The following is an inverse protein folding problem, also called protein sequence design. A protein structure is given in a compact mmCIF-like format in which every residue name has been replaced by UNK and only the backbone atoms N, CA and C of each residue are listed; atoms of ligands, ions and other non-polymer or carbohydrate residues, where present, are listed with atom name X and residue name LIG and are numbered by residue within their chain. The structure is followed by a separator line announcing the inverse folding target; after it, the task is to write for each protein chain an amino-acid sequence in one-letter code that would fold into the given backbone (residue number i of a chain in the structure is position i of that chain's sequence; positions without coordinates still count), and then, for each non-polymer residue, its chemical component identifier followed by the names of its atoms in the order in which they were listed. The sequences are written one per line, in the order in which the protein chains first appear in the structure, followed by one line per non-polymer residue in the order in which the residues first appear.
data_IF_616801669822
#
_entry.id   IF_616801669822
#
_cell.length_a   1.000
_cell.length_b   1.000
_cell.length_c   1.000
_cell.angle_alpha   90.00
_cell.angle_beta   90.00
_cell.angle_gamma   90.00
#
_symmetry.space_group_name_H-M   'P 1'
#
loop_
_entity.id
_entity.type
_entity.pdbx_description
1 polymer ?
#
# COMPACT_ATOMS: atom_id res chain seq x y z
N UNK A 1 26.11 -75.55 75.53
CA UNK A 1 25.52 -74.26 75.00
C UNK A 1 26.49 -73.51 73.83
N UNK A 2 26.02 -73.84 72.57
CA UNK A 2 26.41 -73.13 71.87
C UNK A 2 25.60 -72.41 71.06
N UNK A 3 25.97 -70.75 70.99
CA UNK A 3 25.05 -70.12 70.14
C UNK A 3 25.77 -69.78 68.92
N UNK A 4 25.23 -70.27 67.78
CA UNK A 4 25.05 -69.63 66.30
C UNK A 4 25.44 -68.74 65.83
N UNK A 5 26.13 -68.10 64.88
CA UNK A 5 25.81 -66.73 64.40
C UNK A 5 25.96 -67.42 62.50
N UNK A 6 25.05 -66.90 62.03
CA UNK A 6 24.20 -67.61 60.80
C UNK A 6 24.27 -66.57 59.62
N UNK A 7 24.97 -66.32 58.57
CA UNK A 7 24.56 -65.89 57.31
C UNK A 7 24.25 -64.34 57.44
N UNK A 8 25.09 -63.40 56.37
CA UNK A 8 24.92 -62.85 55.47
C UNK A 8 23.64 -63.48 54.94
N UNK A 9 23.09 -62.29 54.66
CA UNK A 9 22.09 -62.07 53.45
C UNK A 9 21.12 -60.85 53.59
N UNK A 10 20.77 -59.98 53.26
CA UNK A 10 20.38 -58.94 52.50
C UNK A 10 21.32 -57.78 52.78
N UNK A 11 21.77 -57.60 51.10
CA UNK A 11 22.29 -56.63 50.38
C UNK A 11 21.74 -56.42 48.86
N UNK A 12 20.12 -56.03 48.90
CA UNK A 12 19.70 -56.74 47.82
C UNK A 12 18.35 -55.72 48.06
N UNK A 13 17.70 -55.02 48.70
CA UNK A 13 16.86 -54.36 48.87
C UNK A 13 16.33 -52.99 49.00
N UNK A 14 16.95 -51.68 48.76
CA UNK A 14 17.35 -50.61 48.98
C UNK A 14 16.85 -49.73 48.01
N UNK A 15 16.58 -50.28 46.53
CA UNK A 15 17.05 -49.32 45.50
C UNK A 15 14.93 -49.96 44.86
N UNK A 16 14.53 -48.96 45.18
CA UNK A 16 12.92 -49.11 44.56
C UNK A 16 12.05 -48.32 45.34
N UNK A 17 12.39 -47.06 46.07
CA UNK A 17 11.52 -45.73 46.68
C UNK A 17 11.97 -44.45 46.80
N UNK A 18 12.86 -44.43 45.36
CA UNK A 18 12.64 -42.72 44.39
C UNK A 18 11.65 -42.50 43.78
N UNK A 19 10.37 -42.29 44.35
CA UNK A 19 9.30 -42.19 43.27
C UNK A 19 8.94 -40.35 42.69
N UNK A 20 9.68 -41.16 41.21
CA UNK A 20 9.60 -39.79 39.98
C UNK A 20 8.44 -39.40 40.46
N UNK A 21 8.69 -37.97 40.84
CA UNK A 21 7.63 -36.90 40.69
C UNK A 21 8.57 -36.58 39.24
N UNK A 22 7.68 -37.14 38.30
CA UNK A 22 7.41 -36.74 37.14
C UNK A 22 6.22 -35.40 36.88
N UNK A 23 6.70 -34.59 36.88
CA UNK A 23 5.75 -33.24 36.37
C UNK A 23 5.74 -33.58 35.31
N UNK A 24 4.33 -33.38 35.24
CA UNK A 24 4.07 -33.41 33.87
C UNK A 24 3.87 -32.03 33.39
N UNK A 25 4.76 -32.26 32.76
CA UNK A 25 5.11 -30.94 31.54
C UNK A 25 4.08 -30.68 30.80
N UNK A 26 3.20 -30.10 31.41
CA UNK A 26 2.14 -29.34 30.19
C UNK A 26 2.69 -28.52 29.30
N UNK A 27 3.05 -29.25 28.11
CA UNK A 27 3.23 -28.22 26.99
C UNK A 27 2.14 -27.31 26.79
N UNK A 28 2.62 -25.85 27.37
CA UNK A 28 1.53 -24.90 27.44
C UNK A 28 1.28 -24.07 25.92
N UNK A 29 0.11 -24.41 25.10
CA UNK A 29 -0.22 -23.87 24.02
C UNK A 29 0.51 -22.30 23.74
N UNK A 30 0.98 -22.29 22.85
CA UNK A 30 1.75 -20.63 22.39
C UNK A 30 0.45 -19.99 21.77
N UNK A 31 -0.27 -20.36 20.86
CA UNK A 31 -0.96 -19.62 20.74
C UNK A 31 -2.78 -20.44 19.73
N UNK A 32 -3.74 -20.16 19.46
CA UNK A 32 -5.22 -20.66 19.15
C UNK A 32 -5.14 -20.22 17.77
N UNK A 33 -5.91 -20.85 16.83
CA UNK A 33 -6.67 -20.37 15.77
C UNK A 33 -7.98 -19.91 16.07
N UNK A 34 -8.05 -18.10 16.18
CA UNK A 34 -9.27 -17.79 16.58
C UNK A 34 -10.05 -17.71 14.69
N UNK A 35 -9.54 -17.58 13.73
CA UNK A 35 -10.26 -17.60 12.31
C UNK A 35 -9.52 -18.17 11.73
N UNK A 36 -10.30 -18.95 10.71
CA UNK A 36 -9.65 -19.57 9.19
C UNK A 36 -10.75 -19.71 8.20
N UNK A 37 -10.45 -18.97 7.38
CA UNK A 37 -11.02 -19.33 6.11
C UNK A 37 -10.07 -20.20 4.89
N UNK A 38 -11.12 -20.71 4.41
CA UNK A 38 -9.95 -21.96 3.50
C UNK A 38 -9.63 -22.99 3.84
N UNK A 39 -8.41 -23.31 3.49
CA UNK A 39 -7.55 -24.63 3.92
C UNK A 39 -6.22 -24.23 4.41
N UNK A 40 -6.00 -24.52 5.92
CA UNK A 40 -4.66 -24.40 6.37
C UNK A 40 -4.25 -26.31 7.00
N UNK A 41 -2.56 -25.92 6.93
CA UNK A 41 -2.17 -27.24 7.75
C UNK A 41 -1.42 -26.66 9.15
N UNK A 42 -0.95 -27.55 9.89
CA UNK A 42 -0.15 -27.43 10.48
C UNK A 42 0.62 -28.56 10.60
N UNK A 43 2.51 -28.28 10.58
CA UNK A 43 3.29 -29.54 10.95
C UNK A 43 3.66 -29.27 12.17
N UNK A 44 3.80 -30.41 12.64
CA UNK A 44 4.40 -30.76 14.22
C UNK A 44 6.06 -30.95 13.98
N UNK A 45 6.60 -30.54 13.34
CA UNK A 45 8.19 -30.83 13.13
C UNK A 45 7.82 -32.24 12.33
N UNK A 46 8.49 -33.20 12.60
CA UNK A 46 8.60 -34.78 12.12
C UNK A 46 7.58 -35.59 12.71
N UNK A 47 6.57 -35.14 13.78
CA UNK A 47 5.65 -35.63 13.92
C UNK A 47 4.31 -36.12 12.80
N UNK A 48 4.42 -35.01 11.84
CA UNK A 48 3.55 -35.19 10.66
C UNK A 48 2.57 -33.67 10.84
N UNK A 49 1.79 -33.77 10.05
CA UNK A 49 0.67 -32.58 9.67
C UNK A 49 -0.34 -33.00 10.31
N UNK A 50 -1.24 -32.03 10.24
CA UNK A 50 -2.56 -32.03 10.74
C UNK A 50 -3.59 -30.84 10.08
N UNK A 51 -4.42 -30.97 9.78
CA UNK A 51 -5.38 -29.84 8.86
C UNK A 51 -5.65 -28.90 10.39
N UNK A 52 -5.67 -27.81 10.13
CA UNK A 52 -6.05 -26.60 10.56
C UNK A 52 -7.31 -26.34 10.64
N UNK A 53 -7.96 -26.01 12.01
CA UNK A 53 -9.27 -25.75 12.23
C UNK A 53 -9.47 -24.35 13.35
N UNK A 54 -10.50 -23.73 13.19
CA UNK A 54 -10.85 -23.03 14.10
C UNK A 54 -10.67 -23.72 15.88
N UNK A 55 -9.99 -22.85 16.60
CA UNK A 55 -9.96 -23.09 18.28
C UNK A 55 -8.29 -24.41 18.18
N UNK A 56 -8.11 -24.71 17.06
CA UNK A 56 -6.75 -25.28 17.06
C UNK A 56 -5.27 -24.97 18.23
N UNK A 57 -5.28 -25.46 18.63
CA UNK A 57 -4.00 -25.20 19.34
C UNK A 57 -2.37 -24.94 18.80
N UNK A 58 -1.89 -24.24 18.98
CA UNK A 58 -0.54 -24.06 18.35
C UNK A 58 0.68 -24.26 19.91
N UNK A 59 1.73 -24.51 19.14
CA UNK A 59 3.16 -25.46 20.24
C UNK A 59 4.01 -24.71 19.45
N UNK A 60 5.07 -24.03 20.52
CA UNK A 60 6.39 -24.62 20.03
C UNK A 60 6.85 -25.64 19.05
N UNK A 61 7.49 -25.28 17.83
CA UNK A 61 7.83 -26.05 17.28
C UNK A 61 6.86 -26.50 15.30
N UNK A 62 5.63 -25.46 15.92
CA UNK A 62 4.41 -25.51 15.01
C UNK A 62 4.88 -24.98 13.34
N UNK A 63 4.79 -25.41 12.51
CA UNK A 63 4.82 -24.39 10.83
C UNK A 63 3.07 -24.37 10.71
N UNK A 64 2.76 -23.29 10.42
CA UNK A 64 1.13 -22.99 10.00
C UNK A 64 1.60 -22.85 8.37
N UNK A 65 0.82 -23.50 7.30
CA UNK A 65 0.69 -23.78 6.36
C UNK A 65 -0.47 -22.95 6.00
N UNK A 66 -0.69 -22.09 5.20
CA UNK A 66 -2.42 -21.49 4.14
C UNK A 66 -1.85 -21.66 2.98
N UNK A 67 -2.76 -22.59 2.39
CA UNK A 67 -3.10 -22.55 1.12
C UNK A 67 -3.69 -21.61 0.04
N UNK A 68 -3.74 -21.57 -1.31
CA UNK A 68 -4.18 -20.71 -1.82
C UNK A 68 -5.60 -20.20 -1.57
N UNK A 69 -5.22 -19.04 -1.95
CA UNK A 69 -7.14 -18.64 -1.75
C UNK A 69 -7.39 -18.95 0.36
N UNK A 70 -6.55 -18.46 0.74
CA UNK A 70 -6.80 -19.22 2.36
C UNK A 70 -6.08 -18.13 3.37
N UNK A 71 -6.53 -17.93 4.48
CA UNK A 71 -6.26 -17.13 5.43
C UNK A 71 -6.87 -17.23 6.89
N UNK A 72 -5.58 -17.06 8.00
CA UNK A 72 -5.96 -17.59 9.15
C UNK A 72 -5.61 -16.10 10.34
N UNK A 73 -6.35 -16.27 11.32
CA UNK A 73 -5.84 -15.51 12.75
C UNK A 73 -5.21 -16.07 13.26
N UNK A 74 -4.17 -15.91 14.14
CA UNK A 74 -3.87 -16.64 15.34
C UNK A 74 -3.65 -15.69 16.42
N UNK A 75 -4.40 -16.46 17.68
CA UNK A 75 -4.25 -15.16 19.37
C UNK A 75 -2.92 -16.13 19.91
N UNK A 76 -1.85 -15.43 20.21
CA UNK A 76 -1.02 -15.92 21.26
C UNK A 76 -1.65 -15.88 22.94
N UNK A 77 -1.30 -16.44 23.66
CA UNK A 77 -1.34 -15.81 24.96
C UNK A 77 -1.31 -14.81 25.69
N UNK A 78 0.01 -14.38 25.29
CA UNK A 78 0.44 -13.10 25.48
C UNK A 78 -0.74 -12.03 24.62
N UNK A 79 -1.51 -11.98 23.86
CA UNK A 79 -2.89 -11.02 23.56
C UNK A 79 -1.86 -10.82 22.16
N UNK A 80 -0.83 -11.27 21.66
CA UNK A 80 -0.25 -11.22 20.48
C UNK A 80 -1.51 -11.72 19.09
N UNK A 81 -1.44 -10.91 18.41
CA UNK A 81 -2.55 -11.12 17.21
C UNK A 81 -1.61 -11.45 15.80
N UNK A 82 -1.65 -12.72 15.28
CA UNK A 82 -1.30 -13.29 13.71
C UNK A 82 -1.95 -13.36 12.88
N UNK A 83 -2.32 -12.00 11.51
CA UNK A 83 -3.26 -12.78 10.63
C UNK A 83 -2.00 -13.05 9.50
N UNK A 84 -2.36 -14.14 8.95
CA UNK A 84 -1.59 -15.07 7.69
C UNK A 84 -2.44 -14.74 6.92
N UNK A 85 -1.44 -14.34 5.26
CA UNK A 85 -2.36 -14.68 3.72
C UNK A 85 -2.27 -15.44 3.49
N UNK A 86 -3.11 -15.81 2.19
CA UNK A 86 -2.68 -16.96 1.23
C UNK A 86 -1.05 -17.52 1.11
N UNK A 87 -0.88 -18.31 0.69
CA UNK A 87 0.70 -19.48 0.69
C UNK A 87 1.48 -18.85 1.56
N UNK A 88 0.99 -18.55 3.24
CA UNK A 88 2.14 -18.12 3.99
C UNK A 88 2.31 -19.78 4.63
N UNK A 89 3.98 -19.60 5.19
CA UNK A 89 4.46 -20.56 6.02
C UNK A 89 4.81 -19.86 7.66
N UNK A 90 4.32 -20.21 8.83
CA UNK A 90 4.70 -19.11 9.35
C UNK A 90 4.53 -20.25 10.49
N UNK A 91 6.33 -20.07 11.39
CA UNK A 91 6.75 -20.82 12.18
C UNK A 91 6.95 -20.07 13.74
N UNK A 92 6.44 -21.28 14.65
CA UNK A 92 6.39 -20.99 16.49
C UNK A 92 8.05 -21.49 17.02
N UNK A 93 9.12 -20.42 16.92
CA UNK A 93 10.27 -20.88 16.99
C UNK A 93 10.68 -21.41 18.52
N UNK A 94 10.45 -19.96 19.49
CA UNK A 94 10.33 -19.84 20.81
C UNK A 94 9.20 -19.22 20.95
N UNK A 95 8.46 -19.52 22.39
CA UNK A 95 7.22 -18.80 23.63
C UNK A 95 7.49 -19.36 24.63
N UNK A 96 7.40 -18.32 25.55
CA UNK A 96 7.57 -18.45 27.00
C UNK A 96 6.81 -16.94 27.67
N UNK A 97 5.65 -17.46 27.91
CA UNK A 97 5.19 -16.17 28.76
C UNK A 97 4.41 -16.32 30.17
N UNK A 98 5.23 -15.81 30.95
CA UNK A 98 4.54 -15.73 32.23
C UNK A 98 4.18 -14.62 33.09
N UNK A 99 2.95 -14.49 33.50
CA UNK A 99 2.15 -12.78 33.88
C UNK A 99 3.30 -12.31 35.54
N UNK A 100 3.89 -13.56 35.95
CA UNK A 100 4.87 -12.74 37.24
C UNK A 100 5.63 -12.68 36.87
N UNK A 101 6.59 -13.08 35.06
CA UNK A 101 8.35 -13.30 35.74
C UNK A 101 8.23 -12.14 33.76
N UNK A 102 7.88 -10.97 33.81
CA UNK A 102 8.22 -10.56 32.48
C UNK A 102 9.41 -10.56 32.23
N UNK A 103 10.55 -10.60 32.92
CA UNK A 103 12.28 -10.86 32.62
C UNK A 103 12.08 -12.41 32.14
N UNK A 104 11.70 -13.22 32.14
CA UNK A 104 11.79 -14.50 31.07
C UNK A 104 10.72 -14.75 30.01
N UNK A 105 10.07 -13.48 30.12
CA UNK A 105 8.87 -13.64 28.61
C UNK A 105 10.16 -13.87 27.18
N UNK A 106 9.37 -14.29 26.52
CA UNK A 106 9.95 -14.50 24.92
C UNK A 106 9.59 -14.88 23.93
N UNK A 107 9.61 -14.66 23.10
CA UNK A 107 8.94 -15.02 21.36
C UNK A 107 9.73 -15.09 20.30
N UNK A 108 9.87 -15.88 19.57
CA UNK A 108 10.43 -15.69 18.76
C UNK A 108 9.66 -16.88 17.23
N UNK A 109 9.24 -15.46 16.58
CA UNK A 109 8.37 -16.43 15.44
C UNK A 109 9.34 -16.35 13.78
N UNK A 110 8.56 -17.17 13.00
CA UNK A 110 9.17 -17.00 11.70
C UNK A 110 8.58 -17.10 10.91
N UNK A 111 8.55 -16.24 9.43
CA UNK A 111 8.18 -15.92 8.29
C UNK A 111 9.07 -16.82 7.52
N UNK A 112 8.26 -18.00 6.81
CA UNK A 112 8.88 -18.69 6.10
C UNK A 112 9.04 -18.46 4.42
N UNK A 113 7.65 -18.21 4.40
CA UNK A 113 7.04 -17.68 3.02
C UNK A 113 5.95 -17.20 3.05
N UNK A 114 5.49 -16.04 2.23
CA UNK A 114 4.08 -15.47 1.97
C UNK A 114 4.38 -14.07 2.86
N UNK A 115 2.92 -13.84 4.28
CA UNK A 115 3.31 -12.42 4.40
C UNK A 115 1.93 -12.61 5.86
N UNK A 116 2.43 -11.66 6.93
CA UNK A 116 1.51 -11.26 8.10
C UNK A 116 1.52 -10.32 8.33
N UNK A 117 0.25 -10.33 8.85
CA UNK A 117 0.12 -8.45 9.87
C UNK A 117 0.58 -9.13 10.98
N UNK A 118 1.12 -8.29 12.05
CA UNK A 118 1.07 -8.80 13.45
C UNK A 118 0.84 -7.14 14.58
N UNK A 119 0.12 -7.48 15.26
CA UNK A 119 -0.74 -6.96 16.74
C UNK A 119 0.22 -7.26 17.54
N UNK A 120 1.46 -6.85 18.45
CA UNK A 120 1.84 -7.15 19.30
C UNK A 120 1.35 -7.45 20.54
N UNK A 121 1.55 -8.49 21.90
CA UNK A 121 0.56 -8.80 23.21
C UNK A 121 1.65 -8.05 24.37
N UNK A 122 1.56 -8.39 25.35
CA UNK A 122 2.37 -8.43 26.55
C UNK A 122 3.76 -8.32 26.11
N UNK A 123 4.53 -9.49 25.96
CA UNK A 123 5.65 -10.16 25.79
C UNK A 123 6.49 -8.67 25.05
N UNK A 124 5.94 -7.80 23.67
CA UNK A 124 6.61 -6.70 23.08
C UNK A 124 6.31 -5.16 23.95
N UNK A 125 6.04 -5.38 25.17
CA UNK A 125 5.53 -4.28 26.15
C UNK A 125 5.65 -3.63 27.09
N UNK A 126 6.72 -5.30 27.73
CA UNK A 126 7.12 -5.32 29.35
C UNK A 126 8.22 -6.36 29.23
N UNK A 127 8.75 -6.15 30.26
CA UNK A 127 10.23 -6.88 30.74
C UNK A 127 11.10 -6.61 30.34
N UNK A 128 12.02 -7.78 29.15
CA UNK A 128 13.14 -8.15 28.44
C UNK A 128 12.66 -7.29 26.69
N UNK A 129 13.33 -5.86 27.01
CA UNK A 129 13.08 -5.32 25.39
C UNK A 129 13.42 -6.07 24.08
N UNK A 130 14.14 -6.84 24.13
CA UNK A 130 14.35 -7.92 23.10
C UNK A 130 13.75 -9.43 23.17
N UNK A 131 12.66 -9.22 23.90
CA UNK A 131 12.15 -10.57 24.08
C UNK A 131 11.27 -11.01 22.81
N UNK A 132 11.03 -10.06 22.12
CA UNK A 132 10.34 -10.47 20.93
C UNK A 132 11.17 -10.18 19.67
N UNK A 133 10.95 -11.27 19.00
CA UNK A 133 12.09 -11.35 17.28
C UNK A 133 10.84 -11.90 16.56
N UNK A 134 10.67 -11.52 15.31
CA UNK A 134 10.01 -12.38 13.93
C UNK A 134 11.52 -12.09 13.07
N UNK A 135 11.82 -13.49 12.62
CA UNK A 135 12.44 -14.28 11.61
C UNK A 135 12.57 -13.89 10.14
N UNK A 136 12.91 -13.61 9.39
CA UNK A 136 12.24 -13.77 7.56
C UNK A 136 13.57 -13.29 6.76
N UNK A 137 13.72 -14.85 5.94
CA UNK A 137 14.95 -14.59 5.38
C UNK A 137 15.93 -14.78 5.96
N UNK A 138 16.83 -13.25 5.93
CA UNK A 138 17.78 -13.42 6.37
C UNK A 138 18.00 -12.04 7.60
N UNK A 139 16.65 -11.26 7.76
CA UNK A 139 16.68 -10.29 8.58
C UNK A 139 15.49 -10.44 9.43
N UNK A 140 15.76 -9.90 10.57
CA UNK A 140 14.97 -9.98 12.17
C UNK A 140 14.45 -8.42 12.59
N UNK A 141 13.27 -8.84 12.91
CA UNK A 141 12.41 -7.45 13.56
C UNK A 141 12.28 -7.72 14.98
N UNK A 142 12.88 -6.83 15.31
CA UNK A 142 12.57 -6.46 17.22
C UNK A 142 11.65 -5.37 17.23
N UNK A 143 10.65 -5.52 18.18
CA UNK A 143 9.65 -5.08 18.60
C UNK A 143 9.90 -3.80 19.79
N UNK A 144 8.81 -2.90 20.02
CA UNK A 144 8.85 -2.40 21.09
C UNK A 144 6.77 -1.95 21.47
N UNK A 145 5.90 -2.80 21.20
CA UNK A 145 4.60 -2.48 20.98
C UNK A 145 4.09 -1.58 19.86
N UNK A 146 4.31 -2.55 19.03
CA UNK A 146 3.92 -2.20 17.40
C UNK A 146 2.59 -2.75 16.35
N UNK A 147 2.36 -2.36 15.19
CA UNK A 147 1.03 -3.25 14.69
C UNK A 147 2.30 -3.13 13.47
N UNK A 148 2.54 -3.91 12.54
CA UNK A 148 3.69 -4.15 11.50
C UNK A 148 3.27 -5.20 10.19
N UNK A 149 3.41 -5.01 9.22
CA UNK A 149 2.86 -5.93 8.05
C UNK A 149 4.36 -6.39 7.62
N UNK A 150 4.32 -7.64 7.19
CA UNK A 150 5.72 -8.27 6.69
C UNK A 150 5.52 -9.41 5.82
N UNK A 151 6.04 -9.08 4.77
CA UNK A 151 6.05 -10.11 3.51
C UNK A 151 7.54 -10.58 3.30
N UNK A 152 7.93 -11.72 2.92
CA UNK A 152 8.96 -12.60 2.29
C UNK A 152 8.81 -12.91 1.24
N UNK A 153 9.36 -12.30 0.28
CA UNK A 153 9.69 -12.03 -1.50
C UNK A 153 10.68 -13.04 -1.88
N UNK A 154 9.87 -13.95 -2.60
CA UNK A 154 10.89 -15.35 -3.40
C UNK A 154 10.30 -15.36 -4.99
N UNK A 155 9.90 -14.36 -5.48
CA UNK A 155 9.18 -13.70 -6.89
C UNK A 155 8.04 -14.05 -6.73
N UNK A 156 7.43 -14.34 -5.62
CA UNK A 156 6.01 -14.39 -5.40
C UNK A 156 5.08 -12.99 -4.95
N UNK A 157 5.93 -12.04 -4.82
CA UNK A 157 5.65 -10.57 -4.70
C UNK A 157 4.50 -9.84 -5.66
N UNK A 158 4.97 -10.24 -7.01
CA UNK A 158 4.76 -10.16 -8.11
C UNK A 158 3.10 -9.90 -8.07
N UNK A 159 1.77 -9.13 -8.22
CA UNK A 159 0.91 -9.43 -8.47
C UNK A 159 0.69 -10.64 -9.60
N UNK A 160 0.10 -11.75 -9.99
CA UNK A 160 -0.08 -12.78 -10.75
C UNK A 160 -0.19 -11.80 -12.24
N UNK A 161 1.00 -11.68 -13.04
CA UNK A 161 0.94 -11.09 -14.49
C UNK A 161 -0.42 -12.01 -14.85
N UNK A 162 -0.95 -10.82 -15.60
CA UNK A 162 -1.90 -11.58 -16.62
C UNK A 162 -1.09 -12.01 -17.71
N UNK A 163 -0.50 -13.43 -17.46
CA UNK A 163 0.31 -14.13 -18.80
C UNK A 163 -0.40 -14.19 -19.27
N UNK A 164 -1.76 -14.01 -20.19
CA UNK A 164 -2.58 -13.33 -21.50
C UNK A 164 -2.67 -12.17 -22.13
N UNK A 165 -2.08 -11.59 -22.13
CA UNK A 165 -1.83 -10.69 -23.11
C UNK A 165 0.22 -10.26 -23.55
N UNK A 166 -0.10 -10.49 -25.04
CA UNK A 166 1.52 -10.34 -25.60
C UNK A 166 1.95 -8.69 -25.53
N UNK A 167 3.56 -8.17 -25.14
CA UNK A 167 4.36 -7.78 -25.48
C UNK A 167 3.72 -6.35 -25.26
N UNK A 168 4.20 -5.66 -24.31
CA UNK A 168 4.59 -3.99 -24.45
C UNK A 168 5.49 -4.17 -23.38
N UNK A 169 6.64 -3.29 -23.59
CA UNK A 169 7.52 -3.11 -22.58
C UNK A 169 7.40 -2.15 -21.40
N UNK A 170 7.17 -2.33 -20.24
CA UNK A 170 7.31 -1.69 -19.04
C UNK A 170 8.00 -0.25 -18.99
N UNK A 171 9.07 -0.42 -19.89
CA UNK A 171 9.58 1.29 -20.35
C UNK A 171 8.93 2.31 -20.75
N UNK A 172 8.94 3.66 -19.71
CA UNK A 172 8.34 4.65 -20.71
C UNK A 172 6.70 4.68 -20.08
N UNK A 173 6.44 3.49 -19.31
CA UNK A 173 4.41 3.99 -18.73
C UNK A 173 4.56 5.11 -17.53
N UNK A 174 3.74 6.21 -17.93
CA UNK A 174 3.56 8.02 -17.38
C UNK A 174 2.08 8.19 -16.47
N UNK A 175 1.83 6.79 -16.66
CA UNK A 175 0.40 7.26 -15.93
C UNK A 175 -0.48 5.55 -16.52
N UNK A 176 -2.30 5.73 -15.90
CA UNK A 176 -2.28 4.74 -15.79
C UNK A 176 -3.90 5.16 -15.98
N UNK A 177 -4.79 4.34 -16.80
CA UNK A 177 -6.48 4.92 -16.39
C UNK A 177 -7.16 4.10 -16.10
N UNK A 178 -7.36 5.17 -14.44
CA UNK A 178 -7.76 4.44 -13.19
C UNK A 178 -9.01 4.31 -13.85
N UNK A 179 -10.03 4.64 -14.38
CA UNK A 179 -11.36 4.77 -15.08
C UNK A 179 -11.66 4.86 -16.15
N UNK A 180 -11.82 3.84 -17.39
CA UNK A 180 -11.73 3.37 -18.57
C UNK A 180 -13.08 3.54 -18.64
N UNK A 181 -13.87 4.58 -19.39
CA UNK A 181 -15.75 4.21 -19.85
C UNK A 181 -15.13 3.61 -21.14
N UNK A 182 -16.56 2.71 -21.31
CA UNK A 182 -16.68 2.41 -22.82
C UNK A 182 -16.88 3.28 -23.70
N UNK A 183 -15.44 2.86 -24.53
CA UNK A 183 -15.31 4.12 -25.98
C UNK A 183 -14.51 4.96 -25.44
N UNK A 184 -13.49 4.53 -24.41
CA UNK A 184 -12.14 5.69 -24.44
C UNK A 184 -11.27 4.83 -25.61
N UNK A 185 -10.31 5.97 -26.07
CA UNK A 185 -9.84 5.57 -27.14
C UNK A 185 -8.21 6.19 -26.79
N UNK A 186 -6.99 5.65 -26.87
CA UNK A 186 -5.59 5.92 -26.69
C UNK A 186 -5.08 5.96 -27.92
N UNK A 187 -4.54 6.81 -28.72
CA UNK A 187 -3.34 6.92 -30.01
C UNK A 187 -2.29 7.47 -29.20
N UNK A 188 -1.23 6.15 -29.57
CA UNK A 188 -0.44 6.29 -28.99
C UNK A 188 0.93 7.61 -30.16
N UNK A 189 1.88 8.19 -29.66
CA UNK A 189 3.19 8.95 -30.47
C UNK A 189 2.98 8.40 -31.64
N UNK A 190 2.35 7.19 -32.39
CA UNK A 190 2.76 6.30 -34.09
C UNK A 190 1.92 6.74 -34.87
N UNK A 191 0.85 7.39 -33.57
CA UNK A 191 -0.82 7.01 -34.42
C UNK A 191 -1.59 5.86 -34.30
N UNK A 192 -1.01 4.85 -33.68
CA UNK A 192 -1.59 3.42 -33.30
C UNK A 192 -2.73 4.11 -32.64
N UNK A 193 -4.27 2.89 -32.66
CA UNK A 193 -4.95 3.27 -31.92
C UNK A 193 -5.07 2.12 -31.06
N UNK A 194 -5.40 2.27 -29.86
CA UNK A 194 -5.46 1.35 -28.62
C UNK A 194 -7.13 1.56 -27.90
N UNK A 195 -7.16 0.13 -27.61
CA UNK A 195 -8.59 0.21 -26.81
C UNK A 195 -7.78 -0.50 -25.54
N UNK A 196 -7.91 -0.04 -24.20
CA UNK A 196 -7.21 0.64 -22.75
C UNK A 196 -8.17 0.14 -22.11
N UNK A 197 -8.19 -1.27 -21.05
CA UNK A 197 -9.06 -1.29 -19.71
C UNK A 197 -8.54 -0.86 -18.99
N UNK A 198 -9.49 -0.71 -17.42
CA UNK A 198 -9.07 -0.07 -16.49
C UNK A 198 -7.87 -0.36 -16.17
N UNK A 199 -7.29 0.35 -15.40
CA UNK A 199 -5.22 0.10 -14.80
C UNK A 199 -4.39 0.47 -16.21
N UNK A 200 -4.99 0.11 -17.64
CA UNK A 200 -3.89 0.21 -18.98
C UNK A 200 -3.13 1.33 -18.59
N UNK A 201 -1.44 1.08 -19.01
CA UNK A 201 -0.55 2.21 -18.93
C UNK A 201 -0.96 2.73 -20.00
N UNK A 202 -0.77 4.27 -19.78
CA UNK A 202 -0.35 5.56 -20.85
C UNK A 202 1.24 5.70 -21.06
N UNK A 203 1.70 6.30 -21.91
CA UNK A 203 2.91 6.46 -22.44
C UNK A 203 3.13 7.87 -22.80
N UNK A 204 3.99 8.37 -22.83
CA UNK A 204 4.72 9.51 -23.39
C UNK A 204 4.33 9.65 -24.78
N UNK A 205 3.31 10.66 -25.15
CA UNK A 205 3.02 10.98 -26.57
C UNK A 205 1.60 10.45 -26.41
N UNK A 206 1.02 9.94 -25.98
CA UNK A 206 -0.66 9.36 -26.23
C UNK A 206 -1.66 10.62 -25.94
N UNK A 207 -3.04 10.27 -27.06
CA UNK A 207 -3.62 11.08 -26.91
C UNK A 207 -5.14 10.60 -26.56
N UNK A 208 -5.37 10.58 -25.74
CA UNK A 208 -6.76 9.91 -25.06
C UNK A 208 -7.99 10.76 -25.91
N UNK A 209 -9.18 10.08 -26.54
CA UNK A 209 -9.79 10.36 -26.66
C UNK A 209 -11.24 9.55 -25.82
N UNK A 210 -12.41 10.84 -25.09
CA UNK A 210 -13.04 10.19 -24.24
C UNK A 210 -14.26 9.98 -24.54
N UNK A 211 -14.60 9.09 -25.92
CA UNK A 211 -15.92 9.33 -27.08
C UNK A 211 -16.83 8.57 -26.31
N UNK A 212 -17.22 8.22 -24.47
CA UNK A 212 -18.01 8.04 -23.77
C UNK A 212 -18.91 8.69 -23.42
N UNK A 213 -20.04 8.46 -22.73
CA UNK A 213 -20.91 9.14 -21.86
C UNK A 213 -20.47 9.25 -20.43
N UNK A 214 -19.65 8.95 -20.10
CA UNK A 214 -18.85 8.55 -18.82
C UNK A 214 -17.51 9.26 -18.51
N UNK A 215 -17.08 9.69 -17.26
CA UNK A 215 -16.09 10.59 -17.15
C UNK A 215 -14.47 9.28 -17.17
N UNK A 216 -13.74 9.61 -18.16
CA UNK A 216 -12.02 8.96 -17.95
C UNK A 216 -11.73 9.68 -16.42
N UNK A 217 -10.75 8.64 -15.90
CA UNK A 217 -9.56 9.13 -15.05
C UNK A 217 -8.59 8.30 -15.38
N UNK A 218 -7.37 9.21 -15.14
CA UNK A 218 -5.82 8.79 -15.07
C UNK A 218 -5.37 9.32 -13.40
N UNK A 219 -4.77 7.93 -13.67
CA UNK A 219 -3.53 8.36 -12.07
C UNK A 219 -1.90 8.33 -13.20
N UNK A 220 -1.21 9.43 -12.66
CA UNK A 220 0.12 9.73 -13.21
C UNK A 220 0.75 9.65 -12.54
N UNK A 221 2.11 8.74 -12.47
CA UNK A 221 2.97 7.94 -11.69
C UNK A 221 3.60 8.94 -10.44
N UNK A 222 3.29 10.02 -10.87
CA UNK A 222 3.44 10.94 -9.75
C UNK A 222 2.62 11.37 -8.94
N UNK A 223 1.38 10.83 -9.27
CA UNK A 223 -0.12 10.70 -8.13
C UNK A 223 -0.86 11.92 -9.03
N UNK A 224 -0.35 12.49 -10.01
CA UNK A 224 -1.35 13.57 -10.49
C UNK A 224 -2.71 12.97 -11.16
N UNK A 225 -3.82 13.11 -10.54
CA UNK A 225 -4.91 12.84 -10.87
C UNK A 225 -5.41 13.52 -11.92
N UNK A 226 -6.34 13.12 -13.15
CA UNK A 226 -6.62 14.03 -14.09
C UNK A 226 -8.02 13.03 -14.53
N UNK A 227 -9.56 13.79 -14.02
CA UNK A 227 -10.79 13.47 -14.69
C UNK A 227 -11.14 14.46 -16.18
N UNK A 228 -10.87 13.38 -16.87
CA UNK A 228 -11.21 13.89 -18.50
C UNK A 228 -12.62 13.65 -18.20
N UNK A 229 -13.53 14.72 -19.00
CA UNK A 229 -14.82 15.07 -19.29
C UNK A 229 -15.46 14.16 -20.19
N UNK A 230 -16.48 13.25 -20.31
CA UNK A 230 -17.32 12.81 -21.77
C UNK A 230 -17.29 13.80 -22.82
N UNK A 231 -16.23 13.26 -23.87
CA UNK A 231 -15.86 13.53 -25.47
C UNK A 231 -14.52 14.12 -25.11
N UNK A 232 -13.97 14.44 -24.57
CA UNK A 232 -12.95 15.47 -24.15
C UNK A 232 -11.47 14.92 -24.79
N UNK A 233 -10.68 15.59 -25.49
CA UNK A 233 -9.57 15.21 -26.24
C UNK A 233 -8.26 16.08 -25.01
N UNK A 234 -7.44 14.66 -24.75
CA UNK A 234 -6.03 15.18 -23.89
C UNK A 234 -5.19 14.57 -24.28
N UNK A 235 -3.50 14.72 -24.81
CA UNK A 235 -2.03 14.43 -24.98
C UNK A 235 -1.66 14.76 -23.87
N UNK A 236 -0.83 13.64 -23.94
CA UNK A 236 0.31 13.64 -22.44
C UNK A 236 1.42 14.19 -23.56
N UNK A 237 2.27 15.14 -23.57
CA UNK A 237 3.40 15.54 -24.49
C UNK A 237 4.15 15.04 -23.66
N UNK A 238 4.20 15.84 -22.64
CA UNK A 238 5.82 15.39 -22.32
C UNK A 238 5.79 15.17 -20.36
N UNK A 239 6.81 13.73 -19.90
CA UNK A 239 6.54 13.46 -19.03
C UNK A 239 7.59 12.71 -18.63
N UNK A 240 8.44 13.36 -17.69
CA UNK A 240 9.48 12.45 -16.69
C UNK A 240 9.59 12.22 -15.23
N UNK A 241 10.12 11.98 -14.84
CA UNK A 241 9.89 11.48 -13.83
C UNK A 241 10.61 10.32 -13.26
N UNK A 242 11.78 10.74 -12.37
CA UNK A 242 12.90 9.88 -12.27
C UNK A 242 12.92 10.06 -10.40
N UNK A 243 12.18 10.32 -9.65
CA UNK A 243 12.12 10.38 -8.18
C UNK A 243 13.42 11.14 -7.81
N UNK A 244 13.27 12.73 -7.82
CA UNK A 244 13.88 14.01 -7.41
C UNK A 244 15.19 14.21 -7.74
N UNK A 245 14.53 13.77 -9.22
CA UNK A 245 15.58 14.59 -10.36
C UNK A 245 15.21 16.32 -10.91
N UNK A 246 16.26 17.15 -11.10
CA UNK A 246 16.02 18.34 -11.70
C UNK A 246 15.30 18.37 -13.12
N UNK A 247 15.39 16.96 -13.65
CA UNK A 247 14.65 17.36 -14.76
C UNK A 247 13.24 16.33 -14.58
N UNK A 248 12.76 16.39 -13.29
CA UNK A 248 11.20 15.75 -13.50
C UNK A 248 10.54 16.73 -14.26
N UNK A 249 9.32 16.66 -14.87
CA UNK A 249 8.60 17.41 -15.52
C UNK A 249 7.05 16.39 -15.66
N UNK A 250 6.15 17.48 -16.43
CA UNK A 250 4.95 17.23 -16.74
C UNK A 250 4.60 18.17 -17.79
N UNK A 251 4.31 18.19 -19.35
CA UNK A 251 3.55 18.82 -19.94
C UNK A 251 2.04 18.22 -20.24
N UNK A 252 1.02 18.50 -20.44
CA UNK A 252 -0.30 18.42 -20.66
C UNK A 252 -0.96 19.38 -21.87
N UNK A 253 -1.07 18.75 -23.23
CA UNK A 253 -1.63 19.46 -23.57
C UNK A 253 -3.55 19.18 -23.79
N UNK A 254 -4.30 20.04 -23.48
CA UNK A 254 -5.59 20.06 -23.57
C UNK A 254 -6.22 20.18 -24.95
N UNK A 255 -6.55 19.60 -25.91
CA UNK A 255 -7.12 19.57 -27.28
C UNK A 255 -8.53 20.05 -27.13
N UNK A 256 -9.08 19.20 -26.75
CA UNK A 256 -10.80 19.89 -26.66
C UNK A 256 -11.18 19.14 -25.38
N UNK A 257 -12.51 20.01 -24.64
CA UNK A 257 -13.30 19.64 -23.68
C UNK A 257 -12.91 20.39 -22.14
N UNK A 258 -12.80 19.17 -21.45
CA UNK A 258 -12.65 19.53 -19.92
C UNK A 258 -12.01 18.83 -19.42
N UNK A 259 -11.13 19.23 -18.48
CA UNK A 259 -10.56 18.18 -17.71
C UNK A 259 -10.54 18.47 -16.04
N UNK A 260 -10.79 17.74 -14.39
CA UNK A 260 -10.40 18.38 -13.54
C UNK A 260 -9.01 17.95 -12.92
N UNK A 261 -7.98 19.07 -12.24
CA UNK A 261 -6.42 17.71 -12.32
C UNK A 261 -6.69 18.28 -10.78
N UNK A 262 -6.02 16.96 -9.97
CA UNK A 262 -5.47 17.41 -8.53
C UNK A 262 -4.05 17.01 -8.64
N UNK A 263 -2.84 17.95 -8.70
CA UNK A 263 -1.69 17.92 -8.94
C UNK A 263 -0.29 16.84 -8.09
N UNK A 264 0.15 16.30 -8.48
CA UNK A 264 0.77 15.01 -7.76
C UNK A 264 2.04 15.82 -6.98
N UNK A 265 3.07 14.76 -7.12
CA UNK A 265 4.58 14.87 -6.40
C UNK A 265 5.66 16.43 -7.09
N UNK A 266 5.40 16.10 -8.57
CA UNK A 266 6.17 17.07 -9.17
C UNK A 266 5.65 18.18 -9.34
N UNK A 267 4.60 19.11 -9.26
CA UNK A 267 3.84 19.95 -8.82
C UNK A 267 4.42 20.61 -7.11
N UNK A 268 4.28 19.82 -6.19
CA UNK A 268 4.79 20.05 -4.67
C UNK A 268 5.84 20.25 -4.84
N UNK A 269 7.06 19.97 -5.64
CA UNK A 269 8.50 20.08 -5.62
C UNK A 269 9.44 21.22 -6.52
N UNK A 270 8.83 21.09 -7.66
CA UNK A 270 8.92 21.81 -8.85
C UNK A 270 7.67 22.10 -9.40
N UNK A 271 7.31 23.14 -9.24
CA UNK A 271 5.82 23.65 -10.28
C UNK A 271 6.01 24.36 -11.13
N UNK A 272 7.08 24.56 -11.62
CA UNK A 272 7.35 25.52 -12.91
C UNK A 272 7.70 24.17 -13.72
N UNK A 273 7.80 23.33 -13.50
CA UNK A 273 8.13 22.22 -14.38
C UNK A 273 6.85 21.51 -14.40
N UNK A 274 5.76 21.98 -14.33
CA UNK A 274 4.13 21.17 -14.42
C UNK A 274 3.35 22.53 -14.82
N UNK A 275 3.11 21.66 -16.12
CA UNK A 275 2.25 22.50 -16.95
C UNK A 275 1.38 22.16 -18.05
N UNK A 276 0.04 23.00 -18.01
CA UNK A 276 -1.15 22.57 -18.35
C UNK A 276 -1.24 23.55 -19.84
N UNK A 277 -1.09 22.71 -21.28
CA UNK A 277 -1.55 23.97 -22.06
C UNK A 277 -2.61 23.75 -22.71
N UNK A 278 -3.27 24.76 -23.92
CA UNK A 278 -3.85 24.49 -24.79
C UNK A 278 -3.64 25.47 -25.50
N UNK A 279 -4.22 24.96 -27.12
CA UNK A 279 -3.14 25.83 -28.72
C UNK A 279 -3.13 27.70 -28.44
N UNK A 280 -3.77 28.19 -27.50
CA UNK A 280 -3.70 29.41 -26.61
C UNK A 280 -3.44 30.29 -25.54
N UNK A 281 -3.03 28.99 -24.73
CA UNK A 281 -3.07 28.89 -23.74
C UNK A 281 -2.02 28.48 -22.68
N UNK A 282 -1.05 29.11 -21.44
CA UNK A 282 -0.57 28.13 -20.79
C UNK A 282 -1.10 28.45 -19.17
N UNK A 283 -1.01 27.06 -18.73
CA UNK A 283 -1.71 26.65 -17.23
C UNK A 283 -0.30 26.23 -16.23
N UNK A 284 0.22 27.36 -15.50
CA UNK A 284 1.48 27.11 -14.84
C UNK A 284 0.69 26.38 -13.60
N UNK A 285 1.47 25.54 -12.99
CA UNK A 285 1.16 24.95 -11.61
C UNK A 285 1.91 25.16 -10.73
N UNK A 286 1.04 25.86 -9.45
CA UNK A 286 1.55 25.49 -8.22
C UNK A 286 1.05 24.90 -6.81
N UNK A 287 0.93 23.42 -6.78
CA UNK A 287 -0.05 22.88 -5.32
C UNK A 287 -1.46 23.03 -5.61
N UNK A 288 -1.90 22.54 -7.36
CA UNK A 288 -3.52 22.92 -7.48
C UNK A 288 -4.13 21.94 -7.71
N UNK A 289 -5.52 22.12 -7.66
CA UNK A 289 -6.70 21.27 -7.57
C UNK A 289 -7.58 22.84 -8.96
N UNK A 290 -7.71 22.10 -9.62
CA UNK A 290 -8.41 23.28 -11.20
C UNK A 290 -9.12 22.03 -11.92
N UNK A 291 -10.18 23.10 -12.43
CA UNK A 291 -10.99 22.61 -13.84
C UNK A 291 -10.54 23.70 -15.29
N UNK A 292 -10.19 23.09 -16.01
CA UNK A 292 -10.27 23.26 -17.16
C UNK A 292 -11.26 22.84 -18.05
N UNK A 293 -12.26 24.19 -18.95
CA UNK A 293 -13.45 23.71 -19.63
C UNK A 293 -12.96 24.80 -20.82
N UNK A 294 -12.33 23.92 -22.33
CA UNK A 294 -12.89 24.80 -23.62
C UNK A 294 -14.10 25.21 -23.84
N UNK A 295 -14.32 26.37 -24.67
CA UNK A 295 -16.12 26.90 -25.21
C UNK A 295 -15.91 27.45 -26.23
N UNK A 296 -17.06 27.89 -26.47
CA UNK A 296 -17.12 29.11 -27.97
C UNK A 296 -17.38 29.75 -27.34
N UNK A 297 -16.78 31.32 -28.05
CA UNK A 297 -16.11 32.61 -27.69
C UNK A 297 -17.75 33.28 -27.27
N UNK A 298 -17.62 34.42 -26.44
CA UNK A 298 -18.74 34.91 -26.27
C UNK A 298 -19.22 34.97 -25.14
N UNK A 299 -19.07 34.10 -24.01
CA UNK A 299 -19.74 33.18 -22.78
C UNK A 299 -20.87 32.33 -22.98
N UNK A 300 -20.73 32.38 -24.70
CA UNK A 300 -22.21 31.12 -25.00
C UNK A 300 -21.86 29.48 -24.78
N UNK A 301 -22.35 29.52 -23.94
CA UNK A 301 -22.90 28.14 -23.47
C UNK A 301 -23.50 27.29 -23.85
N UNK A 302 -22.93 27.21 -25.45
CA UNK A 302 -23.42 26.09 -25.80
C UNK A 302 -22.95 24.35 -25.29
N UNK A 303 -24.17 23.53 -24.97
CA UNK A 303 -23.81 22.59 -25.05
C UNK A 303 -23.18 21.74 -25.92
N UNK A 304 -21.84 21.71 -25.00
CA UNK A 304 -21.23 21.21 -26.82
C UNK A 304 -19.81 20.95 -26.35
N UNK A 305 -18.86 19.95 -27.50
CA UNK A 305 -17.75 19.67 -26.60
C UNK A 305 -16.90 20.88 -27.99
N UNK A 306 -16.13 21.69 -27.15
CA UNK A 306 -15.23 22.57 -27.70
C UNK A 306 -13.70 22.03 -28.19
N UNK A 307 -13.38 23.07 -28.91
CA UNK A 307 -11.78 22.77 -29.30
C UNK A 307 -11.51 23.63 -28.47
N UNK A 308 -9.86 23.98 -27.76
CA UNK A 308 -9.35 24.53 -27.02
C UNK A 308 -8.53 25.98 -28.04
N UNK A 309 -9.03 26.22 -28.85
CA UNK A 309 -8.93 27.22 -30.11
C UNK A 309 -9.59 28.57 -29.88
N UNK A 310 -10.71 28.21 -29.08
CA UNK A 310 -11.60 29.28 -29.04
C UNK A 310 -11.43 29.80 -27.53
N UNK A 311 -12.32 29.98 -26.67
CA UNK A 311 -12.31 30.29 -25.48
C UNK A 311 -12.35 28.98 -24.93
N UNK A 312 -11.86 29.42 -23.11
CA UNK A 312 -11.93 28.77 -22.06
C UNK A 312 -12.61 29.53 -20.07
N UNK A 313 -12.93 28.21 -19.85
CA UNK A 313 -12.23 28.94 -18.28
C UNK A 313 -11.92 28.20 -17.31
N UNK A 314 -11.06 28.42 -16.52
CA UNK A 314 -10.09 27.84 -15.51
C UNK A 314 -10.68 28.28 -14.50
N UNK A 315 -11.30 27.43 -13.53
CA UNK A 315 -12.10 27.46 -12.25
C UNK A 315 -10.76 26.78 -10.77
N UNK A 316 -10.53 27.75 -10.39
CA UNK A 316 -9.29 27.62 -9.10
C UNK A 316 -10.41 26.69 -7.85
N UNK A 317 -10.10 25.29 -7.06
CA UNK A 317 -10.67 24.82 -6.43
C UNK A 317 -9.64 24.86 -5.27
N UNK A 318 -8.41 24.48 -5.32
CA UNK A 318 -7.57 25.16 -4.64
C UNK A 318 -6.44 25.12 -4.94
N UNK A 319 -5.50 25.98 -3.76
CA UNK A 319 -3.71 26.58 -4.42
C UNK A 319 -4.17 28.19 -5.70
N UNK A 320 -3.33 28.15 -6.07
CA UNK A 320 -2.87 29.27 -6.76
C UNK A 320 -2.39 28.65 -8.65
N UNK A 321 -2.72 29.05 -9.57
CA UNK A 321 -2.19 29.04 -10.60
C UNK A 321 -1.78 30.48 -11.32
N UNK A 322 -1.06 30.00 -12.91
CA UNK A 322 -0.56 31.76 -13.82
C UNK A 322 -1.54 31.02 -15.09
N UNK A 323 -2.57 31.54 -15.39
CA UNK A 323 -2.63 31.77 -17.14
C UNK A 323 -2.16 32.63 -17.63
N UNK A 324 -1.38 32.17 -18.45
CA UNK A 324 -0.30 32.67 -19.78
C UNK A 324 -1.23 32.92 -20.87
N UNK A 325 -1.30 34.13 -21.31
CA UNK A 325 -2.27 34.14 -22.66
C UNK A 325 -1.23 35.04 -23.77
N UNK A 326 -1.22 35.37 -24.84
CA UNK A 326 -0.73 36.37 -25.76
C UNK A 326 -0.88 37.51 -25.25
N UNK A 327 -2.16 38.17 -24.44
CA UNK A 327 -2.17 39.55 -24.29
C UNK A 327 -2.06 39.23 -22.71
N UNK A 328 -1.99 38.33 -21.94
CA UNK A 328 -2.06 38.50 -20.42
C UNK A 328 -1.79 37.58 -19.77
N UNK A 329 -0.71 37.89 -18.45
CA UNK A 329 -0.26 37.13 -17.46
C UNK A 329 -0.98 36.92 -16.14
N UNK A 330 -2.06 36.12 -16.21
CA UNK A 330 -3.09 36.43 -14.98
C UNK A 330 -3.39 35.13 -13.60
N UNK A 331 -2.81 35.86 -12.32
CA UNK A 331 -2.93 35.09 -11.09
C UNK A 331 -4.50 34.81 -10.87
N UNK A 332 -4.53 33.45 -10.87
CA UNK A 332 -5.83 32.70 -10.64
C UNK A 332 -6.19 32.14 -9.43
N UNK A 333 -6.53 32.67 -7.95
CA UNK A 333 -6.04 31.90 -7.10
C UNK A 333 -7.85 31.09 -6.62
N UNK A 334 -7.76 30.41 -5.54
CA UNK A 334 -8.58 29.56 -5.05
C UNK A 334 -9.91 30.51 -4.89
N UNK A 335 -10.98 29.35 -5.53
CA UNK A 335 -12.24 30.20 -5.32
C UNK A 335 -12.70 31.21 -6.65
N UNK A 336 -11.14 31.19 -7.57
CA UNK A 336 -11.52 31.79 -8.92
C UNK A 336 -12.00 31.14 -9.47
N UNK A 337 -13.11 31.83 -11.17
CA UNK A 337 -12.55 31.29 -12.05
C UNK A 337 -12.22 32.18 -13.34
N UNK A 338 -11.47 32.06 -13.69
CA UNK A 338 -10.83 32.87 -14.99
C UNK A 338 -11.54 32.25 -16.44
N UNK A 339 -11.67 33.93 -17.25
CA UNK A 339 -12.52 33.65 -18.54
C UNK A 339 -11.44 34.15 -19.90
N UNK A 340 -11.30 33.08 -20.46
CA UNK A 340 -10.28 34.13 -21.66
C UNK A 340 -11.31 33.43 -23.16
N UNK A 341 -11.41 34.66 -23.77
CA UNK A 341 -12.20 34.41 -25.00
C UNK A 341 -11.14 34.22 -26.30
N UNK A 342 -10.27 33.66 -26.24
CA UNK A 342 -9.16 33.36 -27.13
C UNK A 342 -8.04 34.72 -27.72
N UNK A 343 -7.64 34.71 -28.79
CA UNK A 343 -6.23 35.27 -29.21
C UNK A 343 -6.68 36.30 -29.36
N UNK A 344 -6.22 37.15 -28.85
CA UNK A 344 -6.16 38.85 -29.14
C UNK A 344 -6.88 39.11 -28.01
N UNK A 345 -7.77 38.08 -27.02
CA UNK A 345 -8.69 38.77 -26.03
C UNK A 345 -7.68 39.03 -24.64
N UNK A 346 -7.77 39.68 -23.69
CA UNK A 346 -6.95 39.58 -22.05
C UNK A 346 -8.10 38.52 -21.21
N UNK A 347 -7.37 38.11 -20.91
CA UNK A 347 -7.98 36.77 -20.12
C UNK A 347 -8.11 37.55 -18.42
N UNK A 348 -9.52 37.37 -17.62
CA UNK A 348 -10.21 38.30 -16.49
C UNK A 348 -10.69 36.99 -15.90
N UNK A 349 -10.48 37.67 -14.44
CA UNK A 349 -11.60 36.75 -13.62
C UNK A 349 -13.30 37.17 -13.69
N UNK A 350 -13.57 36.36 -13.34
CA UNK A 350 -15.22 36.53 -13.74
C UNK A 350 -15.77 36.56 -11.99
N UNK A 351 -16.82 37.95 -12.67
CA UNK A 351 -17.32 38.47 -10.89
C UNK A 351 -18.54 37.08 -10.67
N UNK A 352 -18.67 37.43 -9.45
CA UNK A 352 -19.19 35.91 -8.67
C UNK A 352 -20.84 35.95 -9.28
N UNK A 353 -21.67 36.70 -10.02
CA UNK A 353 -23.07 37.28 -10.85
C UNK A 353 -22.91 36.21 -11.98
N UNK A 354 -21.68 36.08 -12.76
CA UNK A 354 -21.08 35.56 -13.76
C UNK A 354 -21.36 34.50 -14.09
N UNK A 355 -19.99 33.50 -12.55
CA UNK A 355 -19.91 32.42 -12.04
C UNK A 355 -21.35 31.81 -11.65
N UNK A 356 -22.42 32.51 -11.08
CA UNK A 356 -23.71 32.21 -10.24
C UNK A 356 -24.69 31.41 -11.84
N UNK A 357 -24.68 32.69 -12.91
CA UNK A 357 -25.00 32.27 -13.96
C UNK A 357 -24.59 31.21 -14.91
N UNK A 358 -23.17 31.03 -14.85
CA UNK A 358 -22.48 29.93 -15.44
C UNK A 358 -22.70 28.81 -14.58
N UNK A 359 -23.44 28.72 -13.75
CA UNK A 359 -23.64 27.31 -12.75
C UNK A 359 -24.77 26.58 -13.66
N UNK A 360 -25.26 26.91 -14.32
CA UNK A 360 -26.11 25.57 -15.26
C UNK A 360 -25.39 25.10 -16.41
N UNK A 361 -24.11 24.34 -16.00
CA UNK A 361 -23.48 23.00 -16.15
C UNK A 361 -22.26 22.30 -15.73
N UNK A 362 -22.03 22.79 -14.28
CA UNK A 362 -21.63 22.17 -13.27
C UNK A 362 -22.02 20.75 -13.80
N UNK A 363 -21.35 19.83 -14.67
CA UNK A 363 -21.80 18.40 -14.62
C UNK A 363 -20.81 18.18 -13.26
N UNK A 364 -21.45 17.25 -12.23
CA UNK A 364 -20.62 16.98 -10.71
C UNK A 364 -19.24 16.19 -11.40
N UNK A 365 -17.89 16.52 -11.90
CA UNK A 365 -17.01 15.89 -11.75
C UNK A 365 -17.13 15.22 -10.55
N UNK A 366 -16.88 13.17 -10.86
CA UNK A 366 -17.10 12.65 -9.65
C UNK A 366 -15.94 13.84 -8.35
N UNK A 367 -16.13 14.14 -7.44
CA UNK A 367 -15.48 13.97 -6.42
C UNK A 367 -13.90 13.21 -6.47
N UNK A 368 -12.98 13.65 -6.74
CA UNK A 368 -11.53 12.29 -6.88
C UNK A 368 -12.14 11.45 -5.20
N UNK A 369 -12.89 9.63 -5.46
CA UNK A 369 -12.85 9.57 -4.47
C UNK A 369 -11.64 9.03 -3.88
N UNK A 370 -11.49 9.89 -2.57
CA UNK A 370 -10.42 9.13 -2.02
C UNK A 370 -10.36 8.09 -1.33
N UNK A 371 -11.20 7.10 -2.07
CA UNK A 371 -11.87 5.74 -1.90
C UNK A 371 -10.76 4.99 -2.57
N UNK A 372 -10.11 4.10 -1.94
CA UNK A 372 -9.26 2.61 -2.19
C UNK A 372 -8.51 2.87 -3.34
N UNK A 373 -7.00 2.76 -3.06
CA UNK A 373 -6.10 2.54 -3.74
C UNK A 373 -6.28 1.74 -4.89
N UNK A 374 -5.55 2.27 -6.05
CA UNK A 374 -4.96 1.27 -7.39
C UNK A 374 -3.84 1.12 -7.15
N UNK A 375 -3.26 -0.02 -7.82
CA UNK A 375 -1.69 -0.96 -7.40
C UNK A 375 -1.04 0.18 -8.31
N UNK A 376 0.16 0.46 -7.82
CA UNK A 376 1.30 1.34 -8.54
C UNK A 376 2.42 -0.11 -9.37
N UNK A 377 1.66 -0.51 -9.85
CA UNK A 377 3.04 -1.39 -11.03
C UNK A 377 3.95 -0.52 -11.63
N UNK A 378 4.80 -0.31 -11.04
CA UNK A 378 6.18 -0.09 -11.40
C UNK A 378 6.65 -1.53 -11.59
N UNK A 379 7.34 -1.91 -12.74
CA UNK A 379 8.12 -3.19 -13.11
C UNK A 379 9.54 -2.77 -12.53
N UNK A 380 9.27 -2.39 -11.13
CA UNK A 380 10.47 -3.12 -10.35
C UNK A 380 10.52 -4.29 -10.07
N UNK A 381 11.29 -5.24 -10.39
CA UNK A 381 11.26 -6.72 -10.22
C UNK A 381 11.21 -6.45 -8.46
N UNK A 382 10.35 -6.69 -7.92
CA UNK A 382 10.20 -7.00 -6.64
C UNK A 382 11.71 -8.00 -5.87
N UNK A 383 12.69 -6.95 -5.61
CA UNK A 383 13.58 -8.01 -5.31
C UNK A 383 13.55 -8.98 -4.13
N UNK A 384 14.08 -10.07 -4.22
CA UNK A 384 14.16 -11.33 -3.13
C UNK A 384 14.56 -10.68 -1.63
N UNK A 385 13.56 -10.93 -0.86
CA UNK A 385 14.02 -10.17 0.35
C UNK A 385 12.88 -10.30 1.70
N UNK A 386 13.00 -9.59 2.52
CA UNK A 386 12.02 -9.60 3.46
C UNK A 386 11.69 -7.92 3.62
N UNK A 387 10.32 -7.60 3.54
CA UNK A 387 9.81 -6.51 3.90
C UNK A 387 9.18 -6.17 4.25
N UNK A 388 9.01 -5.26 5.49
CA UNK A 388 7.87 -4.54 6.24
C UNK A 388 7.69 -3.35 6.33
N UNK A 389 6.95 -2.94 6.58
CA UNK A 389 5.74 -1.63 7.08
C UNK A 389 5.22 -1.31 8.06
N UNK A 390 5.05 -0.57 9.05
CA UNK A 390 4.96 -0.65 10.37
C UNK A 390 3.59 0.65 9.96
N UNK A 391 2.40 0.12 10.53
CA UNK A 391 0.78 0.51 10.55
C UNK A 391 1.22 1.20 11.80
N UNK A 392 1.53 1.06 13.11
CA UNK A 392 1.25 2.09 14.37
C UNK A 392 2.96 1.55 15.22
N UNK A 393 3.66 2.24 16.65
CA UNK A 393 4.78 1.84 17.03
C UNK A 393 6.07 2.32 16.06
N UNK A 394 6.94 1.38 16.70
CA UNK A 394 8.32 1.54 16.49
C UNK A 394 9.05 -0.10 16.72
N UNK A 395 9.82 0.04 15.28
CA UNK A 395 10.43 -1.63 15.32
C UNK A 395 12.07 -1.52 14.97
N UNK A 396 12.96 -2.25 15.03
CA UNK A 396 14.11 -2.71 14.67
C UNK A 396 14.33 -2.91 13.79
N UNK A 397 14.45 -3.29 12.47
CA UNK A 397 14.44 -3.89 11.43
C UNK A 397 16.04 -4.44 11.08
N UNK A 398 16.37 -5.13 11.53
CA UNK A 398 18.08 -5.73 11.47
C UNK A 398 18.22 -6.78 10.67
N UNK A 399 19.56 -6.56 9.78
CA UNK A 399 20.20 -7.96 8.83
C UNK A 399 21.78 -7.48 9.45
N UNK A 400 22.27 -8.86 9.56
CA UNK A 400 23.67 -8.55 9.93
C UNK A 400 24.13 -8.07 11.44
N UNK A 401 24.88 -7.43 11.27
CA UNK A 401 25.36 -6.43 11.93
C UNK A 401 24.24 -4.59 11.97
N UNK A 402 23.87 -4.79 10.87
CA UNK A 402 23.16 -4.04 10.78
C UNK A 402 21.89 -2.73 11.27
N UNK A 403 21.19 -2.28 12.07
CA UNK A 403 19.95 -1.72 12.58
C UNK A 403 19.49 -0.53 11.88
N UNK A 404 17.93 -0.71 11.10
CA UNK A 404 17.68 0.25 11.06
C UNK A 404 16.22 0.79 12.13
N UNK A 405 16.09 1.44 12.58
CA UNK A 405 15.07 1.83 13.64
C UNK A 405 13.96 2.24 12.28
N UNK A 406 12.45 1.67 12.30
CA UNK A 406 11.26 2.88 11.37
C UNK A 406 10.26 2.89 12.25
N UNK A 407 9.83 3.80 12.30
CA UNK A 407 8.74 4.29 12.95
C UNK A 407 7.62 3.83 12.40
N UNK A 408 5.88 4.99 12.85
CA UNK A 408 4.54 4.42 12.21
C UNK A 408 4.88 5.15 11.05
N UNK A 409 4.34 4.53 9.29
CA UNK A 409 4.51 5.02 8.26
C UNK A 409 5.79 4.70 7.63
N UNK A 410 6.89 4.19 7.87
CA UNK A 410 8.57 3.63 7.62
C UNK A 410 8.18 2.25 7.04
N UNK A 411 8.67 2.17 5.92
CA UNK A 411 8.85 0.28 5.13
C UNK A 411 10.67 0.47 4.92
N UNK A 412 10.57 -0.95 4.88
CA UNK A 412 12.02 -0.95 4.93
C UNK A 412 12.10 -2.30 4.26
N UNK A 413 13.35 -2.73 3.27
CA UNK A 413 13.50 -4.25 2.58
C UNK A 413 15.00 -4.41 3.03
N UNK A 414 15.45 -6.06 3.14
CA UNK A 414 16.17 -6.49 3.32
C UNK A 414 16.43 -7.67 2.37
N UNK A 415 17.60 -7.17 1.46
CA UNK A 415 17.54 -8.59 0.47
C UNK A 415 18.20 -9.69 0.75
N UNK A 416 17.62 -10.72 0.02
CA UNK A 416 18.87 -12.26 0.66
C UNK A 416 19.78 -12.31 0.49
N UNK A 417 20.68 -11.81 -0.41
CA UNK A 417 22.26 -11.44 -1.06
C UNK A 417 22.54 -10.00 0.34
N UNK A 418 21.86 -9.36 0.63
CA UNK A 418 22.82 -7.83 0.69
C UNK A 418 22.70 -7.55 2.29
N UNK A 419 23.91 -6.45 2.62
CA UNK A 419 24.12 -6.78 3.86
C UNK A 419 23.73 -5.93 4.80
N UNK A 420 22.96 -5.08 4.43
CA UNK A 420 22.23 -4.00 5.01
C UNK A 420 20.45 -3.36 4.49
N UNK A 421 19.51 -3.43 5.72
CA UNK A 421 18.60 -2.98 5.49
C UNK A 421 18.18 -1.82 4.72
N UNK A 422 17.26 -1.75 3.74
CA UNK A 422 16.97 -0.24 2.90
C UNK A 422 16.08 0.35 3.52
N UNK A 423 15.71 1.58 3.92
CA UNK A 423 14.48 2.18 4.30
C UNK A 423 13.52 2.71 2.97
N UNK A 424 12.93 2.42 2.65
CA UNK A 424 12.07 2.30 1.49
C UNK A 424 11.57 3.87 1.51
N UNK A 425 11.21 4.61 0.72
CA UNK A 425 10.46 6.38 0.66
C UNK A 425 8.74 5.95 0.46
N UNK A 426 8.12 4.75 0.31
CA UNK A 426 6.66 4.51 0.31
C UNK A 426 6.83 3.35 0.85
N UNK A 427 5.57 2.54 1.26
CA UNK A 427 5.50 1.54 1.34
C UNK A 427 5.06 0.90 0.27
N UNK A 428 5.48 -0.62 0.08
CA UNK A 428 4.92 -1.41 -1.54
C UNK A 428 3.62 -1.47 -1.70
N UNK A 429 2.71 -1.63 -2.87
CA UNK A 429 1.29 -1.69 -3.17
C UNK A 429 1.21 -3.05 -2.53
N UNK A 430 2.22 -4.36 -2.20
CA UNK A 430 2.25 -5.77 -2.01
C UNK A 430 2.03 -6.05 -0.83
N UNK A 431 2.42 -4.91 0.05
CA UNK A 431 2.40 -4.84 1.42
C UNK A 431 1.29 -3.89 2.28
N UNK A 432 1.29 -2.65 1.35
CA UNK A 432 0.04 -1.56 1.91
C UNK A 432 -1.45 -1.96 1.44
N UNK A 433 -1.13 -2.17 0.74
CA UNK A 433 -2.52 -2.73 -0.47
C UNK A 433 -3.09 -4.24 -0.48
N UNK A 434 -2.63 -5.16 0.79
CA UNK A 434 -2.81 -6.34 0.72
C UNK A 434 -4.36 -6.64 1.13
N UNK A 435 -4.83 -7.16 0.15
CA UNK A 435 -6.48 -7.44 0.55
C UNK A 435 -7.05 -7.96 1.60
N UNK A 436 -6.52 -9.08 2.12
CA UNK A 436 -6.40 -10.04 2.75
C UNK A 436 -5.69 -9.59 3.89
N UNK A 437 -4.83 -8.43 4.35
CA UNK A 437 -3.76 -8.08 5.55
C UNK A 437 -4.84 -6.65 5.60
N UNK A 438 -4.35 -5.80 5.05
CA UNK A 438 -4.82 -4.68 4.99
C UNK A 438 -6.44 -3.81 6.16
N UNK A 439 -7.45 -4.67 5.87
CA UNK A 439 -8.63 -4.43 6.80
C UNK A 439 -8.39 -5.91 7.73
N UNK A 440 -7.60 -6.73 8.01
CA UNK A 440 -7.74 -7.91 8.68
C UNK A 440 -8.23 -7.29 10.05
N UNK A 441 -9.48 -7.72 10.97
CA UNK A 441 -10.14 -7.02 11.86
C UNK A 441 -9.09 -7.55 13.12
N UNK A 442 -8.05 -7.35 13.25
CA UNK A 442 -7.91 -7.58 14.77
C UNK A 442 -8.55 -7.14 15.88
N UNK A 443 -9.22 -8.05 17.05
CA UNK A 443 -10.12 -8.18 17.57
C UNK A 443 -9.30 -7.33 18.65
N UNK A 444 -10.18 -6.07 19.11
CA UNK A 444 -9.67 -5.24 20.44
C UNK A 444 -10.26 -5.79 21.65
N UNK A 445 -9.50 -6.92 21.88
CA UNK A 445 -9.95 -7.34 23.16
C UNK A 445 -8.79 -6.58 24.32
N UNK A 446 -9.19 -6.15 25.58
CA UNK A 446 -8.95 -5.35 26.47
C UNK A 446 -8.11 -4.52 27.20
N UNK A 447 -8.12 -3.32 26.92
CA UNK A 447 -8.73 -2.24 27.88
C UNK A 447 -9.79 -2.08 29.09
N UNK A 448 -10.11 -3.67 29.56
CA UNK A 448 -11.25 -3.21 30.50
C UNK A 448 -10.56 -3.11 31.79
N UNK A 449 -10.83 -2.06 32.06
CA UNK A 449 -10.41 -1.84 33.35
C UNK A 449 -10.54 -3.13 34.41
N UNK A 450 -9.77 -3.53 35.05
CA UNK A 450 -9.78 -4.26 36.11
C UNK A 450 -9.30 -3.24 37.17
N UNK A 451 -10.11 -3.11 38.07
CA UNK A 451 -8.97 -2.05 39.13
C UNK A 451 -9.89 -0.55 39.48
N UNK A 452 -11.02 -0.77 40.02
CA UNK A 452 -11.90 0.03 40.53
C UNK A 452 -12.20 -0.41 42.02
N UNK A 453 -12.38 -0.12 42.95
CA UNK A 453 -12.79 -0.98 44.10
C UNK A 453 -13.00 -2.81 44.26
#
# INVERSE_FOLDING_TARGET
MMKTSFRNLIWRSAVCLMFVLSGVIHAQSAAKVQRLQGIAHVEHGAAGFDLLYTGAELNVGDVVATEKDSNALLIFTDGSQVALRPQTRFVIRQYHFEHSKPQEDGMVVGLLKGGVRTLSGLIGKRGNQNAYQMQGGTATIGIRGTDFTARLCQGDCRHPSENEAAGVSSAGVVGHLVHAPSGIQVTDGQGAVRQIKPYGALFRSDTLQANSTEAAELEMVDHTRITLRPGSRLKLSQFHYQSRQESDGMLVDMLRGGFRVVTGLIAKRQPEQVNFHTLTATIGVRGTDFVLDCLSPGLQIHQGMHDCNAAMLLAMQDGRTRLETDQTSLLVKRGQTAYYDGLGSPARILTDSERDMLSVQSLPMPGITLASSMPESTDQTVPDGFYVAVNHGRIAFSQASTTVLLDRGDAAYAAANDVVPVRLPLDPDFLDADPVLANYPFVSFVCTKEGSE
#
